data_IF_083073964312
#
_entry.id   IF_083073964312
#
_cell.length_a   1.000
_cell.length_b   1.000
_cell.length_c   1.000
_cell.angle_alpha   90.00
_cell.angle_beta   90.00
_cell.angle_gamma   90.00
#
_symmetry.space_group_name_H-M   'P 1'
#
loop_
_entity.id
_entity.type
_entity.pdbx_description
1 polymer ?
#
# COMPACT_ATOMS: atom_id res chain seq x y z
N UNK A 1 43.90 -8.36 -11.23
CA UNK A 1 43.26 -9.55 -10.71
C UNK A 1 43.08 -9.23 -9.16
N UNK A 2 42.44 -9.54 -8.63
CA UNK A 2 41.99 -9.34 -7.17
C UNK A 2 41.51 -8.62 -6.69
N UNK A 3 39.89 -8.08 -6.02
CA UNK A 3 38.85 -9.07 -5.80
C UNK A 3 37.88 -7.91 -5.72
N UNK A 4 36.38 -8.61 -5.91
CA UNK A 4 35.43 -7.76 -5.61
C UNK A 4 35.02 -8.34 -4.01
N UNK A 5 34.84 -6.70 -3.76
CA UNK A 5 34.21 -6.52 -2.38
C UNK A 5 32.86 -7.41 -2.16
N UNK A 6 32.84 -8.52 -1.38
CA UNK A 6 31.16 -8.89 -0.74
C UNK A 6 30.81 -8.50 0.00
N UNK A 7 29.60 -7.01 -0.20
CA UNK A 7 29.35 -6.67 1.50
C UNK A 7 28.82 -7.62 2.28
N UNK A 8 28.74 -8.41 3.48
CA UNK A 8 28.00 -9.36 3.63
C UNK A 8 27.07 -8.28 4.73
N UNK A 9 25.89 -8.52 4.40
CA UNK A 9 25.03 -7.90 5.18
C UNK A 9 24.94 -9.44 6.88
N UNK A 10 25.29 -8.44 7.83
CA UNK A 10 25.58 -9.27 8.84
C UNK A 10 24.18 -8.41 9.55
N UNK A 11 22.94 -9.70 9.07
CA UNK A 11 21.61 -9.07 9.97
C UNK A 11 21.70 -9.44 11.59
N UNK A 12 21.82 -8.17 12.23
CA UNK A 12 22.01 -7.75 13.72
C UNK A 12 21.07 -9.01 14.54
N UNK A 13 21.39 -10.15 14.85
CA UNK A 13 20.92 -11.00 15.66
C UNK A 13 21.06 -10.01 17.35
N UNK A 14 20.13 -9.42 17.96
CA UNK A 14 20.33 -9.07 19.10
C UNK A 14 18.79 -9.68 19.88
N UNK A 15 19.62 -10.42 20.71
CA UNK A 15 18.69 -11.24 21.28
C UNK A 15 17.83 -10.33 22.07
N UNK A 16 16.60 -10.51 22.22
CA UNK A 16 15.62 -9.86 23.37
C UNK A 16 15.27 -11.14 23.88
N UNK A 17 16.17 -11.24 25.17
CA UNK A 17 15.51 -12.37 26.10
C UNK A 17 14.67 -11.74 27.57
N UNK A 18 13.81 -11.29 27.39
CA UNK A 18 12.51 -11.16 28.01
C UNK A 18 12.01 -12.22 28.88
N UNK A 19 11.99 -12.42 30.22
CA UNK A 19 11.27 -13.56 30.55
C UNK A 19 9.93 -12.86 30.38
N UNK A 20 9.51 -13.64 29.38
CA UNK A 20 7.77 -13.48 28.91
C UNK A 20 7.38 -14.48 29.77
N UNK A 21 6.48 -14.07 31.13
CA UNK A 21 5.72 -15.34 31.29
C UNK A 21 4.55 -14.73 30.62
N UNK A 22 3.92 -16.22 30.34
CA UNK A 22 2.54 -16.34 29.12
C UNK A 22 1.43 -15.06 29.61
N UNK A 23 1.59 -13.77 29.54
CA UNK A 23 0.43 -12.94 29.73
C UNK A 23 -0.20 -14.11 28.49
N UNK A 24 -1.02 -13.95 29.16
CA UNK A 24 -2.90 -14.26 28.12
C UNK A 24 -3.45 -13.59 28.26
N UNK A 25 -3.17 -12.72 26.85
CA UNK A 25 -3.28 -11.80 25.92
C UNK A 25 -4.61 -11.93 25.33
N UNK A 26 -5.63 -11.05 25.50
CA UNK A 26 -6.78 -11.29 24.65
C UNK A 26 -6.90 -11.49 23.05
N UNK A 27 -7.54 -13.05 22.30
CA UNK A 27 -7.19 -12.41 20.84
C UNK A 27 -7.74 -11.10 20.39
N UNK A 28 -8.43 -10.18 20.66
CA UNK A 28 -8.64 -8.94 20.02
C UNK A 28 -7.32 -8.18 20.41
N UNK A 29 -6.40 -8.49 21.39
CA UNK A 29 -5.25 -7.16 21.41
C UNK A 29 -4.60 -7.56 20.42
N UNK A 30 -3.91 -9.31 20.53
CA UNK A 30 -3.12 -9.85 19.45
C UNK A 30 -3.62 -9.11 18.04
N UNK A 31 -4.57 -9.70 17.41
CA UNK A 31 -5.34 -9.67 16.44
C UNK A 31 -5.06 -7.79 15.84
N UNK A 32 -5.16 -6.60 16.78
CA UNK A 32 -4.68 -5.34 16.96
C UNK A 32 -3.25 -5.21 16.20
N UNK A 33 -2.66 -6.25 17.32
CA UNK A 33 -1.17 -5.39 17.45
C UNK A 33 -0.60 -6.12 16.23
N UNK A 34 -0.78 -7.50 15.50
CA UNK A 34 -0.97 -8.47 14.48
C UNK A 34 -1.03 -6.95 13.36
N UNK A 35 -2.31 -6.57 13.13
CA UNK A 35 -2.84 -5.58 12.19
C UNK A 35 -2.29 -4.56 11.98
N UNK A 36 -1.33 -4.10 13.05
CA UNK A 36 -0.64 -2.60 13.27
C UNK A 36 1.03 -3.42 12.39
N UNK A 37 1.30 -4.44 12.71
CA UNK A 37 2.43 -5.37 12.55
C UNK A 37 2.47 -5.20 11.09
N UNK A 38 0.99 -5.74 10.45
CA UNK A 38 1.26 -5.94 9.04
C UNK A 38 1.19 -4.29 8.36
N UNK A 39 0.56 -3.69 8.73
CA UNK A 39 0.80 -1.86 8.44
C UNK A 39 2.21 -2.06 8.53
N UNK A 40 3.22 -1.53 9.67
CA UNK A 40 3.98 -1.11 9.30
C UNK A 40 5.21 -2.26 8.37
N UNK A 41 5.08 -3.38 8.21
CA UNK A 41 5.47 -3.94 7.63
C UNK A 41 5.30 -3.66 6.10
N UNK A 42 3.97 -3.37 5.88
CA UNK A 42 3.62 -2.70 4.13
C UNK A 42 4.16 -2.19 3.88
N UNK A 43 4.53 -1.07 5.03
CA UNK A 43 4.62 0.52 4.87
C UNK A 43 6.12 0.58 4.57
N UNK A 44 6.79 -0.06 5.29
CA UNK A 44 8.69 -0.53 5.22
C UNK A 44 8.66 -0.91 3.53
N UNK A 45 7.81 -1.98 3.32
CA UNK A 45 8.33 -2.26 2.01
C UNK A 45 7.75 -1.01 1.31
N UNK A 46 6.86 -0.59 0.78
CA UNK A 46 6.41 0.26 -0.06
C UNK A 46 7.73 1.37 0.35
N UNK A 47 8.09 1.59 1.03
CA UNK A 47 9.33 2.72 1.41
C UNK A 47 10.40 2.05 0.97
N UNK A 48 10.51 0.90 1.42
CA UNK A 48 12.31 0.33 0.44
C UNK A 48 12.32 0.54 -0.94
N UNK A 49 11.42 0.87 -1.87
CA UNK A 49 11.34 0.75 -3.37
C UNK A 49 9.96 2.11 -3.74
N UNK A 50 10.86 3.47 -3.47
CA UNK A 50 10.36 4.52 -4.14
C UNK A 50 9.79 4.60 -5.43
N UNK A 51 10.08 4.10 -6.52
CA UNK A 51 10.15 3.96 -7.70
C UNK A 51 9.67 2.62 -7.99
N UNK A 52 9.19 1.49 -7.11
CA UNK A 52 8.55 0.30 -7.73
C UNK A 52 9.48 -0.52 -9.09
N UNK A 53 10.77 0.24 -9.04
CA UNK A 53 11.40 -0.52 -10.25
C UNK A 53 12.06 -1.59 -9.92
N UNK A 54 12.05 -1.97 -8.69
CA UNK A 54 12.68 -3.91 -8.18
C UNK A 54 11.63 -4.58 -7.40
N UNK A 55 10.36 -4.34 -6.90
CA UNK A 55 9.45 -5.26 -6.99
C UNK A 55 8.24 -5.19 -7.46
N UNK A 56 7.37 -6.13 -7.10
CA UNK A 56 6.24 -6.32 -7.72
C UNK A 56 5.91 -6.89 -9.54
N UNK A 57 4.72 -7.64 -9.49
CA UNK A 57 4.77 -8.40 -10.79
C UNK A 57 5.33 -8.43 -12.05
N UNK A 58 5.55 -7.17 -12.89
CA UNK A 58 6.25 -7.15 -13.27
C UNK A 58 7.54 -6.86 -13.58
N UNK A 59 8.50 -6.84 -12.84
CA UNK A 59 10.03 -6.87 -12.52
C UNK A 59 10.35 -9.00 -12.66
N UNK A 60 11.46 -9.14 -13.91
CA UNK A 60 11.45 -10.11 -14.17
C UNK A 60 12.72 -10.91 -13.06
N UNK A 61 13.33 -9.96 -12.43
CA UNK A 61 14.42 -9.87 -11.16
C UNK A 61 13.82 -9.82 -10.28
N UNK A 62 12.40 -10.00 -9.71
CA UNK A 62 11.65 -9.88 -8.56
C UNK A 62 11.69 -11.60 -8.21
N UNK A 63 11.67 -11.63 -6.89
CA UNK A 63 11.37 -13.09 -6.20
C UNK A 63 10.43 -13.80 -6.87
N UNK A 64 10.03 -15.24 -7.08
CA UNK A 64 8.91 -15.68 -7.39
C UNK A 64 7.88 -15.37 -6.23
N UNK A 65 6.34 -15.14 -6.59
CA UNK A 65 5.90 -14.62 -5.20
C UNK A 65 6.11 -12.92 -4.75
N UNK A 66 6.89 -12.40 -5.52
CA UNK A 66 6.97 -10.77 -4.78
C UNK A 66 5.11 -9.98 -4.89
N UNK A 67 4.80 -9.70 -3.62
CA UNK A 67 3.48 -8.84 -3.85
C UNK A 67 3.33 -7.85 -4.34
N UNK A 68 2.40 -7.74 -4.97
CA UNK A 68 2.21 -5.74 -5.71
C UNK A 68 1.75 -5.39 -4.66
N UNK A 69 1.62 -3.67 -4.73
CA UNK A 69 1.00 -2.89 -3.58
C UNK A 69 -0.55 -3.05 -3.74
N UNK A 70 -0.93 -3.54 -4.60
CA UNK A 70 -2.38 -4.10 -4.30
C UNK A 70 -2.98 -4.87 -3.11
N UNK A 71 -1.94 -6.30 -3.79
CA UNK A 71 -1.75 -7.37 -2.99
C UNK A 71 -1.64 -7.25 -1.12
N UNK A 72 -0.51 -6.43 -0.83
CA UNK A 72 -0.09 -5.72 0.57
C UNK A 72 -0.93 -5.00 1.12
N UNK A 73 -1.83 -4.20 0.76
CA UNK A 73 -3.10 -3.48 0.94
C UNK A 73 -3.99 -4.34 1.24
N UNK A 74 -4.82 -5.23 0.26
CA UNK A 74 -5.43 -6.36 0.09
C UNK A 74 -4.91 -7.12 1.31
N UNK A 75 -4.12 -7.69 1.73
CA UNK A 75 -3.15 -8.38 2.72
C UNK A 75 -4.25 -7.28 4.24
N UNK A 76 -3.72 -6.90 4.13
CA UNK A 76 -4.22 -5.24 4.89
C UNK A 76 -6.13 -5.86 5.54
N UNK A 77 -6.85 -5.13 4.32
CA UNK A 77 -8.21 -5.40 4.30
C UNK A 77 -8.51 -7.04 4.69
N UNK A 78 -8.03 -7.84 4.47
CA UNK A 78 -8.53 -9.21 4.75
C UNK A 78 -8.29 -9.75 6.16
N UNK A 79 -6.93 -9.15 6.86
CA UNK A 79 -6.66 -9.26 8.25
C UNK A 79 -7.74 -8.28 9.06
N UNK A 80 -8.11 -7.36 8.29
CA UNK A 80 -9.33 -6.47 9.25
C UNK A 80 -10.41 -7.21 9.03
N UNK A 81 -10.95 -7.57 7.80
CA UNK A 81 -12.14 -8.45 7.71
C UNK A 81 -11.98 -9.93 8.48
N UNK A 82 -11.13 -10.46 9.23
CA UNK A 82 -11.01 -11.40 9.58
C UNK A 82 -11.09 -10.90 11.03
N UNK A 83 -10.69 -10.05 11.78
CA UNK A 83 -11.06 -9.52 13.43
C UNK A 83 -12.34 -8.98 13.30
N UNK A 84 -12.86 -8.40 11.91
CA UNK A 84 -14.63 -7.60 12.19
C UNK A 84 -15.22 -9.44 12.14
N UNK A 85 -14.80 -10.39 11.47
CA UNK A 85 -15.69 -11.51 11.49
C UNK A 85 -15.82 -12.26 13.14
N UNK A 86 -14.90 -11.96 13.35
CA UNK A 86 -14.41 -12.46 14.84
C UNK A 86 -15.51 -11.72 16.14
N UNK A 87 -15.28 -10.57 15.71
CA UNK A 87 -16.02 -9.61 16.40
C UNK A 87 -17.76 -9.99 16.60
N UNK A 88 -17.99 -10.55 15.05
CA UNK A 88 -19.60 -10.52 14.55
C UNK A 88 -19.80 -11.78 15.57
N UNK A 89 -19.42 -12.80 14.88
CA UNK A 89 -19.69 -13.92 15.27
C UNK A 89 -19.76 -14.74 17.03
N UNK A 90 -18.36 -14.27 17.51
CA UNK A 90 -17.97 -14.63 18.44
C UNK A 90 -17.04 -13.33 19.62
N UNK A 91 -17.81 -12.18 19.95
CA UNK A 91 -17.19 -11.05 20.42
C UNK A 91 -16.72 -11.78 21.56
N UNK A 92 -17.04 -12.92 22.80
CA UNK A 92 -17.08 -13.11 23.91
C UNK A 92 -15.52 -14.00 23.92
N UNK A 93 -15.53 -14.58 22.68
CA UNK A 93 -14.06 -15.36 22.76
C UNK A 93 -13.18 -14.66 22.21
N UNK A 94 -13.10 -13.67 21.20
CA UNK A 94 -12.40 -12.80 20.89
C UNK A 94 -11.89 -11.83 21.96
N UNK A 95 -12.88 -11.45 22.83
CA UNK A 95 -12.32 -10.12 23.96
C UNK A 95 -11.85 -10.92 24.86
N UNK A 96 -12.27 -12.33 25.54
CA UNK A 96 -12.04 -12.45 27.06
C UNK A 96 -10.36 -13.79 26.27
N UNK A 97 -9.71 -13.37 27.39
CA UNK A 97 -7.96 -14.53 27.15
C UNK A 97 -8.58 -15.97 27.10
N UNK A 98 -8.19 -16.87 26.69
CA UNK A 98 -8.25 -18.45 26.95
C UNK A 98 -8.22 -18.58 27.90
N UNK A 99 -9.10 -19.24 29.17
CA UNK A 99 -8.48 -19.74 30.40
C UNK A 99 -7.61 -20.27 30.66
N UNK A 100 -6.59 -19.67 31.22
CA UNK A 100 -5.04 -20.11 31.23
C UNK A 100 -5.12 -21.81 31.70
N UNK A 101 -4.09 -22.64 31.58
CA UNK A 101 -4.26 -23.71 32.14
C UNK A 101 -4.69 -24.98 33.21
N UNK A 102 -5.24 -24.23 34.07
CA UNK A 102 -6.13 -24.27 34.78
C UNK A 102 -7.41 -24.51 35.65
N UNK A 103 -8.12 -24.09 34.34
CA UNK A 103 -9.56 -24.00 33.95
C UNK A 103 -9.57 -25.77 34.01
N UNK A 104 -11.04 -26.00 34.69
CA UNK A 104 -11.38 -27.75 34.76
C UNK A 104 -12.01 -27.66 33.18
N UNK A 105 -11.76 -28.71 32.50
CA UNK A 105 -12.06 -28.92 31.29
C UNK A 105 -13.54 -28.37 30.50
N UNK A 106 -13.50 -27.21 30.19
CA UNK A 106 -13.91 -26.95 28.72
C UNK A 106 -13.75 -27.49 27.56
N UNK A 107 -14.19 -28.88 27.07
CA UNK A 107 -14.62 -29.39 25.81
C UNK A 107 -14.53 -27.83 24.95
N UNK A 108 -13.75 -27.47 24.12
CA UNK A 108 -13.30 -26.50 23.09
C UNK A 108 -14.02 -27.59 21.96
N UNK A 109 -15.33 -27.50 21.46
CA UNK A 109 -16.29 -28.13 20.95
C UNK A 109 -16.03 -27.41 19.24
N UNK A 110 -14.96 -26.85 19.07
CA UNK A 110 -14.77 -26.39 17.41
C UNK A 110 -15.93 -26.89 16.50
N UNK A 111 -17.26 -26.15 17.04
CA UNK A 111 -18.29 -26.65 15.59
C UNK A 111 -18.08 -25.77 14.41
N UNK A 112 -17.37 -27.36 14.17
CA UNK A 112 -17.83 -27.49 12.24
C UNK A 112 -18.73 -26.43 11.87
N UNK A 113 -19.05 -26.25 10.34
CA UNK A 113 -19.88 -25.56 10.18
C UNK A 113 -21.69 -25.98 9.76
N UNK A 114 -22.28 -26.29 11.22
CA UNK A 114 -23.90 -26.85 10.42
C UNK A 114 -24.80 -25.76 10.33
N UNK A 115 -25.30 -25.95 9.15
CA UNK A 115 -26.66 -25.54 8.56
C UNK A 115 -27.26 -24.47 9.16
N UNK A 116 -27.45 -23.04 8.39
CA UNK A 116 -28.03 -21.74 9.20
C UNK A 116 -29.20 -22.53 9.94
N UNK A 117 -29.87 -21.79 11.30
CA UNK A 117 -30.53 -21.96 12.29
C UNK A 117 -32.18 -21.70 11.30
N UNK A 118 -32.99 -22.81 11.15
CA UNK A 118 -33.90 -22.06 11.20
C UNK A 118 -34.99 -21.41 11.72
N UNK A 119 -35.52 -20.22 10.78
CA UNK A 119 -35.74 -18.57 11.69
C UNK A 119 -37.35 -18.91 12.66
N UNK A 120 -36.82 -18.74 13.72
CA UNK A 120 -37.88 -18.70 15.01
C UNK A 120 -39.56 -17.97 14.40
N UNK A 121 -40.37 -18.62 14.81
CA UNK A 121 -41.94 -18.19 14.30
C UNK A 121 -42.14 -16.90 14.93
N UNK A 122 -42.57 -16.28 14.09
CA UNK A 122 -42.81 -14.64 14.90
C UNK A 122 -44.37 -14.66 15.63
N UNK A 123 -43.99 -14.76 16.98
CA UNK A 123 -44.74 -14.48 17.93
C UNK A 123 -45.17 -13.18 18.38
N UNK A 124 -46.34 -12.80 17.70
CA UNK A 124 -47.03 -11.57 17.68
C UNK A 124 -47.58 -11.33 18.88
N UNK A 125 -47.40 -10.51 20.11
CA UNK A 125 -47.62 -10.62 21.63
C UNK A 125 -49.14 -9.36 21.22
N UNK A 126 -50.13 -10.50 21.21
CA UNK A 126 -51.59 -9.43 21.84
C UNK A 126 -51.86 -8.36 23.09
N UNK A 127 -52.42 -7.91 23.28
CA UNK A 127 -52.12 -6.80 24.24
C UNK A 127 -53.11 -7.13 25.19
N UNK A 128 -52.88 -7.95 26.49
CA UNK A 128 -54.02 -7.66 27.53
C UNK A 128 -52.78 -7.76 28.92
N UNK A 129 -53.47 -7.08 30.06
CA UNK A 129 -52.81 -6.65 31.40
C UNK A 129 -52.44 -6.23 31.82
N UNK A 130 -52.32 -5.27 32.52
CA UNK A 130 -51.23 -4.01 33.35
C UNK A 130 -51.75 -5.19 34.51
N UNK A 131 -50.39 -6.04 35.47
CA UNK A 131 -50.27 -6.55 36.17
C UNK A 131 -48.64 -5.96 37.49
N UNK A 132 -48.45 -5.47 37.78
CA UNK A 132 -47.18 -5.67 39.08
C UNK A 132 -46.48 -5.89 38.70
N UNK A 133 -45.23 -5.04 38.22
CA UNK A 133 -43.45 -5.31 38.59
C UNK A 133 -42.34 -5.22 39.63
N UNK A 134 -42.34 -5.84 40.43
CA UNK A 134 -41.07 -5.42 41.66
C UNK A 134 -40.08 -4.93 41.16
N UNK A 135 -40.31 -3.34 41.62
CA UNK A 135 -39.19 -2.84 41.49
C UNK A 135 -37.32 -3.16 41.87
N UNK A 136 -36.99 -4.21 40.62
CA UNK A 136 -35.33 -4.60 40.31
C UNK A 136 -34.59 -3.25 40.34
N UNK A 137 -34.32 -2.64 41.22
CA UNK A 137 -33.36 -1.60 40.92
C UNK A 137 -32.36 -2.17 40.23
N UNK A 138 -32.09 -1.81 38.62
CA UNK A 138 -30.76 -2.30 38.22
C UNK A 138 -29.54 -1.92 38.55
N UNK A 139 -28.79 -2.99 39.08
CA UNK A 139 -27.63 -2.74 39.18
C UNK A 139 -26.65 -2.59 38.22
N UNK A 140 -26.25 -1.35 38.48
CA UNK A 140 -25.35 -0.44 37.22
C UNK A 140 -24.67 -1.66 37.17
N UNK A 141 -24.43 -2.43 35.54
CA UNK A 141 -23.52 -3.29 35.02
C UNK A 141 -22.05 -2.72 35.20
N UNK A 142 -21.87 -3.29 35.85
CA UNK A 142 -20.29 -3.17 36.42
C UNK A 142 -19.35 -2.59 34.75
N UNK A 143 -18.70 -1.64 34.68
CA UNK A 143 -18.21 -1.50 33.51
C UNK A 143 -17.02 -2.53 33.35
N UNK A 144 -16.95 -3.26 32.64
CA UNK A 144 -16.18 -4.48 32.10
C UNK A 144 -15.14 -3.74 31.33
N UNK A 145 -13.79 -4.05 32.26
CA UNK A 145 -12.65 -2.97 32.10
C UNK A 145 -11.95 -3.58 30.53
N UNK A 146 -12.73 -3.95 29.97
CA UNK A 146 -12.57 -4.63 28.38
C UNK A 146 -12.11 -3.50 27.08
N UNK A 147 -12.13 -2.14 27.68
CA UNK A 147 -12.03 -1.47 26.56
C UNK A 147 -10.44 -1.84 25.62
N UNK A 148 -10.87 -1.91 24.12
CA UNK A 148 -9.93 -2.05 23.03
C UNK A 148 -9.51 -0.79 22.82
N UNK A 149 -9.40 0.30 23.52
CA UNK A 149 -9.05 1.58 23.02
C UNK A 149 -7.44 2.33 22.72
N UNK A 150 -6.92 1.70 23.65
CA UNK A 150 -4.93 1.56 23.30
C UNK A 150 -4.52 0.91 22.32
N UNK A 151 -5.01 -0.25 22.44
CA UNK A 151 -4.76 -1.30 20.98
C UNK A 151 -5.21 -1.19 19.30
N UNK A 152 -6.36 -0.53 19.90
CA UNK A 152 -7.14 -0.04 18.56
C UNK A 152 -6.72 1.50 18.23
N UNK A 153 -6.19 2.24 18.90
CA UNK A 153 -5.70 3.56 18.61
C UNK A 153 -4.21 2.96 17.71
N UNK A 154 -3.22 2.84 18.58
CA UNK A 154 -2.19 1.83 18.18
C UNK A 154 -2.15 1.63 16.71
N UNK A 155 -2.99 1.10 16.43
CA UNK A 155 -3.21 0.35 15.18
C UNK A 155 -3.51 1.62 14.12
N UNK A 156 -4.60 2.27 14.34
CA UNK A 156 -5.08 3.75 14.04
C UNK A 156 -3.94 4.52 13.21
N UNK A 157 -3.43 5.18 14.47
CA UNK A 157 -2.36 5.68 14.31
C UNK A 157 -1.26 4.98 12.94
N UNK A 158 -0.82 3.85 12.86
CA UNK A 158 -0.08 3.66 11.66
C UNK A 158 -0.34 3.71 10.57
N UNK A 159 -1.81 3.77 9.86
CA UNK A 159 -2.48 4.10 9.15
C UNK A 159 -2.17 5.61 8.34
N UNK A 160 -1.94 6.42 9.01
CA UNK A 160 -1.29 7.75 7.91
C UNK A 160 -0.05 7.40 7.51
N UNK A 161 0.88 6.36 8.13
CA UNK A 161 2.43 6.31 8.06
C UNK A 161 2.12 5.54 6.23
N UNK A 162 1.08 4.56 6.00
CA UNK A 162 0.78 3.83 5.19
C UNK A 162 0.38 4.38 4.06
N UNK A 163 -0.46 6.01 4.51
CA UNK A 163 -1.48 6.24 3.26
C UNK A 163 -0.02 7.32 2.60
N UNK A 164 0.72 7.96 3.89
CA UNK A 164 1.98 8.64 3.03
C UNK A 164 3.12 7.99 2.17
N UNK A 165 3.12 6.71 2.68
CA UNK A 165 4.00 5.41 1.48
C UNK A 165 3.48 5.57 0.19
N UNK A 166 2.31 5.59 0.54
CA UNK A 166 0.97 5.24 -0.55
C UNK A 166 1.06 6.08 -1.44
N UNK A 167 1.15 7.49 -0.91
CA UNK A 167 0.97 8.64 -1.90
C UNK A 167 2.35 8.92 -2.50
N UNK A 168 3.56 9.15 -1.85
CA UNK A 168 4.99 8.92 -2.48
C UNK A 168 5.41 8.03 -3.68
N UNK A 169 4.71 6.64 -3.63
CA UNK A 169 4.57 5.79 -4.70
C UNK A 169 3.56 5.69 -6.10
N UNK A 170 2.29 6.39 -5.45
CA UNK A 170 1.17 6.93 -6.53
C UNK A 170 1.83 8.14 -6.94
N UNK A 171 2.24 9.04 -6.99
CA UNK A 171 3.45 10.41 -6.84
C UNK A 171 4.61 10.37 -7.91
N UNK A 172 5.21 9.03 -7.23
CA UNK A 172 6.34 8.53 -8.57
C UNK A 172 6.18 7.61 -9.64
N UNK A 173 7.05 7.51 -10.66
CA UNK A 173 6.88 6.69 -11.54
C UNK A 173 7.24 5.47 -11.06
N UNK A 174 6.20 4.58 -11.89
CA UNK A 174 5.99 2.72 -11.05
C UNK A 174 5.38 2.05 -12.46
N UNK A 175 5.74 0.99 -12.47
CA UNK A 175 5.21 -0.59 -13.42
C UNK A 175 4.03 -0.39 -13.45
N UNK A 176 3.39 -0.66 -11.71
CA UNK A 176 2.49 -1.79 -11.39
C UNK A 176 0.55 -0.99 -12.06
N UNK A 177 -0.30 -1.50 -11.97
CA UNK A 177 -1.61 -0.86 -12.68
C UNK A 177 -1.90 0.11 -11.64
N UNK A 178 -2.85 1.13 -12.13
CA UNK A 178 -3.43 1.87 -10.93
C UNK A 178 -4.64 1.64 -10.40
N UNK A 179 -5.63 0.93 -11.34
CA UNK A 179 -6.23 0.62 -11.19
C UNK A 179 -6.78 -0.26 -9.74
N UNK A 180 -6.23 -1.28 -9.75
CA UNK A 180 -5.74 -2.66 -8.94
C UNK A 180 -5.65 -1.48 -7.42
N UNK A 181 -4.39 -1.09 -7.37
CA UNK A 181 -4.22 0.00 -6.06
C UNK A 181 -5.10 0.63 -5.77
N UNK A 182 -5.44 1.62 -6.46
CA UNK A 182 -6.82 2.29 -6.24
C UNK A 182 -8.12 1.62 -5.56
N UNK A 183 -8.28 0.55 -6.50
CA UNK A 183 -9.43 -0.42 -5.65
C UNK A 183 -9.37 -1.03 -4.37
N UNK A 184 -8.07 -1.51 -4.36
CA UNK A 184 -7.67 -1.68 -2.81
C UNK A 184 -7.16 -0.54 -2.07
N UNK A 185 -7.06 0.34 -2.03
CA UNK A 185 -6.70 1.42 -0.90
C UNK A 185 -8.59 1.52 -0.76
N UNK A 186 -9.29 1.80 -1.52
CA UNK A 186 -11.03 2.06 -1.18
C UNK A 186 -11.63 1.14 -0.81
N UNK A 187 -11.17 -0.81 -1.05
CA UNK A 187 -11.68 -1.51 0.12
C UNK A 187 -11.19 -1.60 1.31
N UNK A 188 -9.82 -1.04 1.56
CA UNK A 188 -9.10 -0.81 3.21
C UNK A 188 -10.16 0.29 3.92
N UNK A 189 -10.18 1.69 2.92
CA UNK A 189 -11.30 1.95 3.59
C UNK A 189 -12.16 2.57 3.84
N UNK A 190 -13.05 1.78 3.31
CA UNK A 190 -14.49 0.91 3.38
C UNK A 190 -14.41 -0.12 4.62
N UNK A 191 -13.84 -1.13 4.67
CA UNK A 191 -13.39 -1.86 5.74
C UNK A 191 -12.93 -1.08 7.37
N UNK A 192 -12.31 -0.65 7.15
CA UNK A 192 -11.30 0.09 8.11
C UNK A 192 -12.88 0.94 9.12
N UNK A 193 -13.90 1.68 8.34
CA UNK A 193 -14.86 2.19 8.70
C UNK A 193 -15.95 1.63 8.95
N UNK A 194 -15.95 0.14 8.23
CA UNK A 194 -16.99 -0.67 8.71
C UNK A 194 -16.60 -1.23 10.15
N UNK A 195 -14.93 -1.56 10.22
CA UNK A 195 -14.63 -2.78 11.64
C UNK A 195 -15.01 -1.55 12.92
N UNK A 196 -14.49 -0.20 12.67
CA UNK A 196 -14.61 0.68 13.38
C UNK A 196 -16.46 1.19 14.19
N UNK A 197 -16.99 1.13 13.27
CA UNK A 197 -18.60 1.03 13.29
C UNK A 197 -18.87 0.19 14.24
N UNK A 198 -18.72 -1.36 13.97
CA UNK A 198 -19.06 -2.63 14.52
C UNK A 198 -18.02 -2.46 16.01
N UNK A 199 -17.22 -2.17 15.71
CA UNK A 199 -16.38 -2.34 17.75
C UNK A 199 -16.63 -1.01 18.77
N UNK A 200 -17.49 0.11 17.70
CA UNK A 200 -18.29 1.33 18.79
C UNK A 200 -19.72 0.95 18.95
N UNK A 201 -20.57 -0.07 18.11
CA UNK A 201 -21.41 -0.64 18.51
C UNK A 201 -21.20 -1.89 19.26
N UNK A 202 -20.05 -1.72 19.78
CA UNK A 202 -19.97 -3.62 20.69
C UNK A 202 -19.31 -2.97 22.10
N UNK A 203 -19.43 -1.34 22.10
CA UNK A 203 -19.03 -0.65 22.82
C UNK A 203 -17.58 -1.11 23.30
N UNK A 204 -16.53 -1.47 22.46
CA UNK A 204 -15.32 -1.91 22.72
C UNK A 204 -14.37 -0.84 22.78
N UNK A 205 -14.99 -0.11 21.90
CA UNK A 205 -14.25 1.87 21.86
C UNK A 205 -14.88 2.61 21.70
N UNK A 206 -14.06 3.58 21.77
CA UNK A 206 -14.80 5.09 22.38
C UNK A 206 -14.61 6.02 21.29
N UNK A 207 -15.78 7.26 21.32
CA UNK A 207 -15.69 7.86 20.25
C UNK A 207 -13.96 8.75 19.73
N UNK A 208 -12.94 9.58 21.04
CA UNK A 208 -11.96 9.14 20.52
C UNK A 208 -11.23 8.54 19.63
N UNK A 209 -11.72 7.28 19.42
CA UNK A 209 -10.78 6.03 18.31
C UNK A 209 -11.03 6.55 17.32
N UNK A 210 -12.40 6.92 17.21
CA UNK A 210 -13.30 7.06 15.66
C UNK A 210 -13.21 8.19 14.98
N UNK A 211 -12.64 9.34 16.29
CA UNK A 211 -12.50 10.44 15.51
C UNK A 211 -10.84 9.99 14.82
N UNK A 212 -9.89 9.29 15.45
CA UNK A 212 -8.49 8.87 15.33
C UNK A 212 -8.76 7.98 13.56
N UNK A 213 -9.63 7.31 13.16
CA UNK A 213 -10.10 6.35 12.50
C UNK A 213 -10.40 7.22 11.12
N UNK A 214 -11.33 8.10 11.22
CA UNK A 214 -11.22 9.37 10.56
C UNK A 214 -10.59 10.31 9.54
N UNK A 215 -9.57 10.64 10.83
CA UNK A 215 -8.23 10.94 10.13
C UNK A 215 -7.22 10.36 9.32
N UNK A 216 -7.28 8.88 9.63
CA UNK A 216 -6.84 7.83 8.78
C UNK A 216 -6.99 7.70 7.60
N UNK A 217 -8.62 7.40 7.34
CA UNK A 217 -9.20 7.21 6.15
C UNK A 217 -8.99 8.58 5.51
N UNK A 218 -9.06 9.92 5.83
CA UNK A 218 -8.81 10.92 5.01
C UNK A 218 -7.29 11.10 4.43
N UNK A 219 -6.52 10.78 4.94
CA UNK A 219 -4.99 9.95 4.32
C UNK A 219 -4.90 9.05 3.58
N UNK A 220 -5.39 7.80 3.91
CA UNK A 220 -5.73 7.35 2.66
C UNK A 220 -6.53 7.92 1.56
N UNK A 221 -7.55 8.99 1.48
CA UNK A 221 -8.23 9.43 0.10
C UNK A 221 -6.88 10.03 -0.59
N UNK A 222 -6.26 11.11 0.01
CA UNK A 222 -5.21 11.75 -0.39
C UNK A 222 -4.02 10.21 -1.06
N UNK A 223 -4.07 9.51 -0.60
CA UNK A 223 -3.22 8.19 -1.32
C UNK A 223 -4.21 7.76 -2.87
N UNK A 224 -5.44 7.48 -2.45
CA UNK A 224 -5.94 7.37 -3.72
C UNK A 224 -6.48 8.18 -5.08
N UNK A 225 -6.03 9.85 -4.38
CA UNK A 225 -6.29 10.69 -5.22
C UNK A 225 -4.68 10.13 -5.88
N UNK A 226 -3.84 10.45 -5.53
CA UNK A 226 -2.03 9.83 -6.14
C UNK A 226 -2.44 8.82 -7.14
N UNK A 227 -2.91 8.13 -6.72
CA UNK A 227 -3.31 6.48 -7.44
C UNK A 227 -4.07 6.93 -8.70
N UNK A 228 -5.48 7.87 -8.77
CA UNK A 228 -6.41 8.00 -10.08
C UNK A 228 -5.88 9.13 -10.83
N UNK A 229 -4.72 9.30 -10.89
CA UNK A 229 -3.60 9.53 -11.82
C UNK A 229 -3.53 8.59 -13.02
N UNK A 230 -3.91 9.49 -14.01
CA UNK A 230 -3.49 8.56 -15.35
C UNK A 230 -1.80 8.71 -15.69
N UNK A 231 -1.14 9.13 -14.36
CA UNK A 231 0.39 9.15 -14.47
C UNK A 231 1.67 7.84 -14.87
N UNK A 232 0.95 6.86 -15.24
CA UNK A 232 1.78 5.65 -15.43
C UNK A 232 3.02 6.05 -17.23
N UNK A 233 2.85 7.32 -17.62
CA UNK A 233 3.18 7.71 -18.74
C UNK A 233 4.69 8.19 -18.01
N UNK A 234 6.19 7.74 -18.51
CA UNK A 234 7.17 8.33 -18.60
C UNK A 234 7.12 9.12 -19.74
N UNK A 235 6.44 10.52 -19.35
CA UNK A 235 6.64 11.26 -20.60
C UNK A 235 6.36 12.94 -20.34
N UNK A 236 6.31 13.16 -19.23
CA UNK A 236 6.87 14.71 -19.27
C UNK A 236 8.02 15.40 -18.34
N UNK A 237 9.09 14.37 -19.63
CA UNK A 237 10.53 15.39 -19.60
C UNK A 237 10.17 16.21 -19.52
N UNK A 238 10.99 16.99 -18.96
CA UNK A 238 10.90 18.64 -19.65
C UNK A 238 11.55 18.83 -20.80
N UNK A 239 10.78 19.00 -21.77
CA UNK A 239 10.89 19.26 -23.16
C UNK A 239 12.44 19.10 -23.07
N UNK A 240 13.10 18.59 -23.91
CA UNK A 240 14.75 18.49 -24.04
C UNK A 240 14.66 19.63 -25.47
N UNK A 241 15.27 20.61 -24.86
CA UNK A 241 15.81 21.35 -26.25
C UNK A 241 16.04 20.81 -27.24
N UNK A 242 15.63 20.31 -28.14
CA UNK A 242 15.67 19.77 -29.02
C UNK A 242 17.00 21.09 -30.03
N UNK A 243 18.05 20.13 -29.68
CA UNK A 243 19.34 20.97 -30.42
C UNK A 243 19.05 20.46 -31.88
N UNK A 244 18.69 21.79 -32.37
CA UNK A 244 18.90 21.71 -33.99
C UNK A 244 20.03 21.52 -34.37
N UNK A 245 20.76 20.28 -35.13
CA UNK A 245 21.86 20.20 -35.76
C UNK A 245 21.60 19.60 -37.01
N UNK A 246 21.80 20.87 -37.67
CA UNK A 246 21.92 20.35 -39.22
C UNK A 246 20.50 21.26 -39.94
N UNK A 247 20.34 22.41 -39.18
CA UNK A 247 19.57 23.50 -40.62
C UNK A 247 17.84 23.51 -40.81
N UNK A 248 17.23 22.42 -40.41
CA UNK A 248 15.34 23.00 -40.14
C UNK A 248 15.19 23.10 -39.00
N UNK A 249 14.49 24.66 -39.08
CA UNK A 249 13.45 24.60 -37.67
C UNK A 249 12.38 24.34 -37.65
N UNK A 250 12.04 23.11 -37.24
CA UNK A 250 10.54 22.87 -36.77
C UNK A 250 10.17 23.52 -35.49
N UNK A 251 9.30 24.97 -35.74
CA UNK A 251 8.69 25.78 -35.61
C UNK A 251 8.08 25.51 -34.11
N UNK A 252 8.35 26.10 -33.01
CA UNK A 252 8.04 26.66 -31.77
C UNK A 252 7.45 28.16 -31.58
N UNK A 253 6.29 28.09 -31.49
CA UNK A 253 5.75 29.80 -30.87
C UNK A 253 4.48 30.30 -32.02
N UNK A 254 3.45 29.72 -31.42
CA UNK A 254 2.09 30.53 -31.46
C UNK A 254 1.67 30.70 -33.24
N UNK A 255 2.08 30.26 -33.76
CA UNK A 255 1.50 29.77 -35.41
C UNK A 255 0.76 28.97 -35.84
N UNK A 256 -0.33 28.24 -35.91
CA UNK A 256 -1.68 27.60 -36.25
C UNK A 256 -1.06 26.81 -37.69
N UNK A 257 -0.34 25.54 -37.69
CA UNK A 257 0.02 24.83 -38.81
C UNK A 257 -0.55 24.86 -40.12
N UNK A 258 -0.26 25.81 -40.94
CA UNK A 258 -1.52 25.29 -42.50
C UNK A 258 -1.61 24.20 -43.10
N UNK A 259 -2.89 24.04 -43.30
CA UNK A 259 -3.42 22.65 -43.95
C UNK A 259 -2.20 21.88 -44.87
N UNK A 260 -1.64 22.55 -45.62
CA UNK A 260 -0.38 22.01 -46.73
C UNK A 260 0.61 22.23 -46.14
N UNK A 261 1.29 22.35 -44.66
CA UNK A 261 2.31 21.82 -44.08
C UNK A 261 1.94 20.70 -43.14
N UNK A 262 0.80 19.82 -43.13
CA UNK A 262 0.12 18.85 -42.21
C UNK A 262 -0.05 17.97 -43.62
N UNK A 263 -0.36 18.70 -44.69
CA UNK A 263 -1.29 16.91 -45.49
C UNK A 263 -0.27 17.52 -46.93
N UNK A 264 0.60 18.91 -46.80
CA UNK A 264 1.35 18.56 -48.51
C UNK A 264 2.60 18.22 -48.61
N UNK A 265 2.90 17.03 -48.05
CA UNK A 265 4.08 16.31 -48.03
C UNK A 265 3.90 16.06 -49.43
N UNK A 266 4.49 16.35 -51.17
CA UNK A 266 4.06 15.95 -51.89
C UNK A 266 5.92 15.61 -51.58
N UNK A 267 5.92 14.40 -52.24
CA UNK A 267 7.18 13.28 -52.40
C UNK A 267 7.42 14.02 -53.75
N UNK A 268 8.64 15.34 -53.31
CA UNK A 268 9.74 15.68 -53.92
C UNK A 268 11.15 14.61 -53.61
N UNK A 269 10.90 13.70 -54.13
CA UNK A 269 11.57 12.95 -54.98
C UNK A 269 13.17 13.71 -54.53
N UNK A 270 14.08 12.38 -53.97
CA UNK A 270 15.44 12.35 -53.86
C UNK A 270 15.65 11.92 -55.56
N UNK A 271 15.98 12.70 -56.23
CA UNK A 271 16.65 13.09 -57.49
C UNK A 271 17.60 13.90 -57.64
N UNK A 272 19.27 13.33 -57.62
CA UNK A 272 20.11 14.61 -56.78
C UNK A 272 21.08 14.30 -56.70
N UNK A 273 21.61 12.66 -56.87
CA UNK A 273 23.24 12.65 -56.80
C UNK A 273 23.80 12.07 -58.01
N UNK A 274 23.85 12.66 -58.99
CA UNK A 274 24.42 12.75 -59.67
C UNK A 274 25.51 13.36 -60.22
N UNK A 275 27.13 12.67 -60.28
CA UNK A 275 28.22 12.77 -60.64
C UNK A 275 28.99 14.34 -60.48
N UNK A 276 30.07 14.79 -60.25
CA UNK A 276 31.06 15.34 -60.71
C UNK A 276 32.08 14.66 -60.94
N UNK A 277 32.87 14.42 -61.43
CA UNK A 277 34.38 14.03 -61.36
C UNK A 277 35.91 15.24 -60.91
N UNK A 278 36.42 14.34 -60.62
CA UNK A 278 37.76 15.29 -60.48
C UNK A 278 38.67 16.64 -60.40
N UNK A 279 38.66 16.89 -59.08
CA UNK A 279 40.53 17.55 -58.89
C UNK A 279 41.19 16.94 -57.93
N UNK A 280 42.07 16.39 -58.93
CA UNK A 280 43.74 15.94 -57.51
C UNK A 280 44.63 17.38 -57.36
N UNK A 281 44.83 17.15 -56.33
CA UNK A 281 45.85 18.09 -56.20
C UNK A 281 46.59 17.20 -54.50
N UNK A 282 47.33 16.19 -54.43
CA UNK A 282 48.68 16.54 -53.72
C UNK A 282 49.20 17.93 -53.15
N UNK A 283 49.45 17.05 -51.93
CA UNK A 283 51.05 17.91 -51.58
C UNK A 283 51.19 17.22 -50.12
N UNK A 284 52.46 16.74 -50.22
CA UNK A 284 52.95 16.71 -49.12
C UNK A 284 53.18 16.48 -47.47
N UNK A 285 53.01 15.65 -46.86
CA UNK A 285 54.24 15.16 -46.25
C UNK A 285 54.81 16.32 -45.26
N UNK A 286 54.23 16.31 -43.55
CA UNK A 286 55.55 16.90 -42.54
C UNK A 286 54.69 15.97 -41.11
N UNK A 287 55.57 15.31 -40.99
CA UNK A 287 55.66 14.50 -39.88
C UNK A 287 56.37 15.28 -39.03
N UNK A 288 56.49 15.45 -37.23
CA UNK A 288 57.45 15.66 -36.23
C UNK A 288 56.88 15.15 -35.00
N UNK A 289 57.40 14.16 -34.62
CA UNK A 289 58.15 13.98 -33.24
C UNK A 289 57.15 13.50 -32.14
N UNK A 290 56.99 12.85 -31.85
CA UNK A 290 56.79 12.03 -30.11
C UNK A 290 58.27 12.56 -29.46
N UNK A 291 58.00 13.14 -28.42
CA UNK A 291 58.87 13.43 -27.12
C UNK A 291 58.09 13.94 -25.72
N UNK A 292 58.42 12.96 -25.04
CA UNK A 292 58.75 13.05 -23.59
C UNK A 292 56.89 13.28 -22.28
N UNK A 293 56.95 12.33 -21.52
CA UNK A 293 57.30 12.45 -20.81
C UNK A 293 57.46 13.22 -19.43
N UNK A 294 56.52 12.84 -18.14
CA UNK A 294 56.95 13.03 -16.81
C UNK A 294 56.16 12.84 -15.82
N UNK A 295 56.12 11.45 -15.01
CA UNK A 295 55.51 11.40 -13.89
C UNK A 295 54.60 12.47 -12.94
N UNK A 296 53.54 12.48 -12.49
CA UNK A 296 53.28 13.11 -10.89
C UNK A 296 53.21 11.92 -10.07
N UNK A 297 53.80 11.46 -8.93
CA UNK A 297 53.09 11.21 -7.91
C UNK A 297 52.47 11.76 -6.71
#
# INVERSE_FOLDING_TARGET
>A
MFPRSLKVFTITMIITGILLLPTVVPHAVQDLQDLKTVIDSTTETINAAPNNSSWGFFDPAAPVGAMGTADLVTNITTTILRAQYLLNVDQTAWTTPPNGPNGPNGTNEIANPAVPPAVPPVNIPTPAALTDVPEVSPALPVPSNNSLDDPYIDYVSSVPNLASALTKLGGAWHKELNKPVWDAIDALQQTITSFSTSMLSAQLIHSPSVLRTIRGSSSLEDAQVAWSRLLNLPGRGSPKKRYVVGGERLAPMGRFYTHAELWGREEKKAMGAETRPGAAMVNSEVVPARVARRFGA
#
